data_IF_593282261251
#
_entry.id   IF_593282261251
#
_cell.length_a   1.000
_cell.length_b   1.000
_cell.length_c   1.000
_cell.angle_alpha   90.00
_cell.angle_beta   90.00
_cell.angle_gamma   90.00
#
_symmetry.space_group_name_H-M   'P 1'
#
loop_
_entity.id
_entity.type
_entity.pdbx_description
1 polymer ?
#
# COMPACT_ATOMS: atom_id res chain seq x y z
N UNK A 1 2.21 3.70 -25.06
CA UNK A 1 0.22 4.01 -24.92
C UNK A 1 0.51 4.72 -24.36
N UNK A 2 -0.32 5.99 -25.75
CA UNK A 2 -0.56 7.30 -25.92
C UNK A 2 -1.10 7.33 -25.26
N UNK A 3 -0.74 8.48 -24.19
CA UNK A 3 -1.48 9.57 -23.46
C UNK A 3 -2.37 10.19 -24.24
N UNK A 4 -3.77 9.63 -24.18
CA UNK A 4 -4.81 10.54 -25.01
C UNK A 4 -5.58 11.47 -23.80
N UNK A 5 -4.74 12.76 -24.03
CA UNK A 5 -5.08 14.25 -23.71
C UNK A 5 -6.65 14.07 -24.54
N UNK A 6 -8.02 13.34 -23.56
CA UNK A 6 -9.08 14.43 -24.26
C UNK A 6 -9.75 15.26 -23.69
N UNK A 7 -9.36 16.51 -24.13
CA UNK A 7 -10.34 17.75 -24.36
C UNK A 7 -11.69 17.17 -24.02
N UNK A 8 -12.34 16.08 -22.84
CA UNK A 8 -13.84 15.61 -23.23
C UNK A 8 -14.53 17.03 -23.05
N UNK A 9 -15.44 17.35 -23.87
CA UNK A 9 -16.72 18.63 -23.17
C UNK A 9 -17.17 17.63 -21.85
N UNK A 10 -17.57 16.43 -22.15
CA UNK A 10 -18.02 15.54 -21.00
C UNK A 10 -17.49 14.59 -20.69
N UNK A 11 -17.19 14.02 -19.28
CA UNK A 11 -16.83 12.78 -18.64
C UNK A 11 -17.84 12.05 -18.04
N UNK A 12 -17.83 11.20 -18.76
CA UNK A 12 -18.95 9.85 -17.95
C UNK A 12 -18.27 8.62 -17.32
N UNK A 13 -17.89 8.51 -16.20
CA UNK A 13 -17.33 7.18 -15.32
C UNK A 13 -18.18 7.01 -14.04
N UNK A 14 -18.02 5.67 -14.07
CA UNK A 14 -18.46 4.52 -13.15
C UNK A 14 -18.13 3.75 -12.81
N UNK A 15 -17.82 3.94 -11.17
CA UNK A 15 -17.39 2.83 -9.95
C UNK A 15 -18.17 1.32 -9.94
N UNK A 16 -17.58 0.49 -9.78
CA UNK A 16 -17.94 -0.89 -10.01
C UNK A 16 -18.59 -1.13 -8.92
N UNK A 17 -19.95 -1.64 -9.22
CA UNK A 17 -21.17 -1.83 -8.09
C UNK A 17 -20.71 -3.01 -7.01
N UNK A 18 -19.40 -3.48 -6.62
CA UNK A 18 -18.90 -3.85 -5.66
C UNK A 18 -18.20 -3.03 -4.86
N UNK A 19 -17.91 -1.47 -5.49
CA UNK A 19 -17.07 -1.33 -4.84
C UNK A 19 -15.49 -1.62 -4.60
N UNK A 20 -15.05 -2.65 -5.49
CA UNK A 20 -13.32 -3.27 -5.49
C UNK A 20 -12.56 -2.01 -5.35
N UNK A 21 -12.61 -0.80 -6.51
CA UNK A 21 -11.88 -0.17 -6.57
C UNK A 21 -12.23 1.47 -6.21
N UNK A 22 -11.32 2.01 -5.85
CA UNK A 22 -12.05 3.43 -5.04
C UNK A 22 -12.23 4.14 -6.47
N UNK A 23 -13.03 5.25 -6.19
CA UNK A 23 -12.64 5.88 -7.11
C UNK A 23 -12.97 7.62 -6.49
N UNK A 24 -12.71 9.08 -6.32
CA UNK A 24 -13.06 10.02 -5.89
C UNK A 24 -13.52 11.24 -7.20
N UNK A 25 -13.65 12.29 -6.67
CA UNK A 25 -14.10 13.45 -7.51
C UNK A 25 -13.08 14.55 -6.65
N UNK A 26 -12.40 15.31 -7.92
CA UNK A 26 -11.83 16.82 -6.82
C UNK A 26 -12.18 17.72 -8.14
N UNK A 27 -12.27 19.32 -7.00
CA UNK A 27 -12.27 20.23 -8.19
C UNK A 27 -11.46 20.87 -7.86
N UNK A 28 -10.51 22.04 -9.03
CA UNK A 28 -9.89 23.14 -9.13
C UNK A 28 -10.51 24.33 -10.19
N UNK A 29 -10.86 25.44 -9.55
CA UNK A 29 -11.67 26.06 -10.46
C UNK A 29 -12.47 26.07 -10.86
N UNK A 30 -12.64 25.75 -12.45
CA UNK A 30 -13.95 25.56 -13.16
C UNK A 30 -13.64 24.02 -13.68
N UNK A 31 -12.62 23.14 -13.04
CA UNK A 31 -12.21 21.69 -13.53
C UNK A 31 -12.69 21.37 -12.54
N UNK A 32 -13.31 19.33 -12.68
CA UNK A 32 -13.12 18.27 -12.09
C UNK A 32 -12.49 17.26 -12.56
N UNK A 33 -11.72 16.71 -11.75
CA UNK A 33 -10.92 15.43 -11.28
C UNK A 33 -11.08 14.44 -10.96
N UNK A 34 -11.02 13.39 -11.95
CA UNK A 34 -11.34 11.81 -11.38
C UNK A 34 -10.35 11.35 -11.18
N UNK A 35 -10.33 10.38 -9.73
CA UNK A 35 -8.76 9.52 -9.38
C UNK A 35 -9.55 8.56 -8.62
N UNK A 36 -8.11 7.55 -8.95
CA UNK A 36 -8.53 5.98 -7.44
C UNK A 36 -7.93 6.49 -6.09
N UNK A 37 -7.22 7.96 -6.58
CA UNK A 37 -6.77 7.77 -5.23
C UNK A 37 -6.73 9.62 -4.44
N UNK A 38 -7.07 9.54 -3.85
CA UNK A 38 -6.52 11.60 -2.85
C UNK A 38 -5.82 12.05 -3.32
N UNK A 39 -4.44 11.38 -3.19
CA UNK A 39 -3.13 12.00 -3.46
C UNK A 39 -3.19 12.75 -4.65
N UNK A 40 -3.77 11.68 -5.55
CA UNK A 40 -3.43 12.24 -7.08
C UNK A 40 -4.10 13.72 -7.25
N UNK A 41 -4.98 14.10 -6.56
CA UNK A 41 -5.94 15.41 -6.24
C UNK A 41 -4.70 16.43 -5.63
N UNK A 42 -4.14 16.07 -4.67
CA UNK A 42 -3.38 17.03 -3.85
C UNK A 42 -2.00 17.29 -5.09
N UNK A 43 -1.24 16.42 -5.29
CA UNK A 43 -0.62 16.11 -6.37
C UNK A 43 -1.01 17.78 -7.75
N UNK A 44 -2.32 17.68 -8.10
CA UNK A 44 -2.47 18.54 -9.17
C UNK A 44 -3.19 19.92 -8.39
N UNK A 45 -3.23 20.11 -7.07
CA UNK A 45 -4.00 20.98 -6.60
C UNK A 45 -5.31 20.85 -6.59
N UNK A 46 -6.28 20.25 -6.52
CA UNK A 46 -8.10 19.59 -6.64
C UNK A 46 -8.12 19.17 -5.39
N UNK A 47 -9.17 20.25 -4.92
CA UNK A 47 -9.66 20.36 -3.47
C UNK A 47 -10.73 18.74 -3.83
N UNK A 48 -10.32 17.96 -2.64
CA UNK A 48 -11.49 16.52 -2.42
C UNK A 48 -12.86 17.32 -2.31
N UNK A 49 -13.60 16.30 -3.50
CA UNK A 49 -15.01 16.54 -3.54
C UNK A 49 -15.96 15.87 -2.36
N UNK A 50 -15.34 14.42 -2.95
CA UNK A 50 -16.12 13.37 -2.19
C UNK A 50 -15.94 12.03 -3.20
N UNK A 51 -16.20 10.90 -2.41
CA UNK A 51 -16.02 9.49 -3.30
C UNK A 51 -17.07 9.40 -4.06
N UNK A 52 -17.22 8.17 -4.80
CA UNK A 52 -18.14 8.02 -5.53
C UNK A 52 -18.73 6.85 -5.22
N UNK A 53 -19.55 6.49 -5.01
CA UNK A 53 -20.20 5.30 -4.50
C UNK A 53 -20.57 4.25 -5.32
N UNK A 54 -19.80 2.84 -4.39
CA UNK A 54 -20.12 1.88 -5.41
C UNK A 54 -21.97 1.40 -6.92
N UNK A 55 -21.10 1.31 -8.13
CA UNK A 55 -22.82 1.28 -8.95
C UNK A 55 -22.72 2.76 -9.12
N UNK A 56 -22.14 3.75 -8.74
CA UNK A 56 -22.74 5.18 -9.14
C UNK A 56 -21.94 5.37 -10.66
N UNK A 57 -23.06 5.84 -10.96
CA UNK A 57 -22.43 6.92 -12.74
C UNK A 57 -22.30 8.24 -12.64
N UNK A 58 -21.07 8.66 -13.07
CA UNK A 58 -21.22 10.17 -12.70
C UNK A 58 -20.66 10.69 -13.79
N UNK A 59 -21.60 11.82 -14.04
CA UNK A 59 -21.77 12.60 -15.81
C UNK A 59 -21.48 13.65 -15.20
N UNK A 60 -19.68 14.90 -15.79
CA UNK A 60 -19.18 15.77 -15.55
C UNK A 60 -19.41 16.56 -16.87
N UNK A 61 -20.49 17.50 -16.83
CA UNK A 61 -20.41 18.24 -18.27
C UNK A 61 -19.89 19.82 -18.11
N UNK A 62 -20.22 20.84 -18.78
CA UNK A 62 -20.44 22.24 -18.33
C UNK A 62 -20.98 22.81 -17.28
N UNK A 63 -22.34 21.94 -17.28
CA UNK A 63 -23.00 22.54 -16.22
C UNK A 63 -23.19 21.93 -14.65
N UNK A 64 -22.16 21.43 -14.47
CA UNK A 64 -21.52 20.27 -13.72
C UNK A 64 -21.84 18.76 -13.29
N UNK A 65 -22.21 18.48 -11.95
CA UNK A 65 -21.96 16.95 -12.11
C UNK A 65 -23.44 16.23 -11.68
N UNK A 66 -24.00 15.22 -12.60
CA UNK A 66 -24.84 14.91 -12.74
C UNK A 66 -24.71 12.91 -12.00
N UNK A 67 -25.06 12.68 -10.92
CA UNK A 67 -25.03 11.31 -10.69
C UNK A 67 -26.62 10.40 -10.63
N UNK A 68 -26.06 9.39 -11.16
CA UNK A 68 -27.14 8.42 -11.48
C UNK A 68 -26.53 7.15 -10.59
N UNK A 69 -27.77 6.43 -9.65
CA UNK A 69 -27.39 5.56 -8.48
C UNK A 69 -28.02 4.31 -8.84
N UNK A 70 -28.67 4.61 -9.89
CA UNK A 70 -30.14 3.35 -10.25
C UNK A 70 -29.16 1.92 -9.85
N UNK A 71 -27.80 1.85 -10.37
CA UNK A 71 -26.91 0.72 -9.72
C UNK A 71 -26.21 0.18 -8.81
N UNK A 72 -26.45 1.25 -7.84
CA UNK A 72 -26.02 0.95 -6.87
C UNK A 72 -26.68 0.23 -5.83
N UNK A 73 -25.46 -0.59 -5.48
CA UNK A 73 -26.00 -1.67 -3.98
C UNK A 73 -25.71 -1.90 -2.62
N UNK A 74 -26.49 -2.84 -2.22
CA UNK A 74 -26.49 -2.60 -0.87
C UNK A 74 -25.31 -3.20 -0.11
N UNK A 75 -24.55 -4.53 -0.78
CA UNK A 75 -23.90 -5.03 -0.61
C UNK A 75 -22.18 -4.60 -1.34
N UNK A 76 -21.54 -4.55 -0.61
CA UNK A 76 -20.05 -3.77 -1.44
C UNK A 76 -18.78 -4.55 -0.92
N UNK A 77 -17.98 -4.84 -1.47
CA UNK A 77 -16.79 -5.99 -1.55
C UNK A 77 -15.93 -5.44 -1.72
N UNK A 78 -15.40 -4.18 -0.45
CA UNK A 78 -13.81 -3.14 -1.32
C UNK A 78 -12.95 -4.12 -0.70
N UNK A 79 -11.67 -3.86 -1.70
CA UNK A 79 -10.43 -4.51 -1.94
C UNK A 79 -10.09 -4.26 -0.54
N UNK A 80 -9.48 -4.83 -0.11
CA UNK A 80 -8.26 -4.72 1.19
C UNK A 80 -7.03 -4.55 1.34
N UNK A 81 -6.79 -4.87 -0.06
CA UNK A 81 -5.45 -4.82 -0.43
C UNK A 81 -5.65 -3.33 -1.42
N UNK A 82 -6.33 -2.64 -1.30
CA UNK A 82 -6.14 -1.11 -1.41
C UNK A 82 -5.65 -0.62 -0.45
N UNK A 83 -5.81 -0.58 1.19
CA UNK A 83 -5.31 -0.23 2.03
C UNK A 83 -4.03 -0.82 2.38
N UNK A 84 -3.62 -2.45 2.29
CA UNK A 84 -2.73 -2.42 3.12
C UNK A 84 -1.68 -2.41 1.74
N UNK A 85 -1.67 -2.43 0.73
CA UNK A 85 -0.68 -2.52 -0.19
C UNK A 85 -0.45 -1.13 -1.52
N UNK A 86 -1.95 -1.43 -2.11
CA UNK A 86 -1.43 -0.99 -3.43
C UNK A 86 -1.69 0.88 -3.54
N UNK A 87 -2.52 1.39 -2.12
CA UNK A 87 -2.79 2.55 -2.22
C UNK A 87 -1.69 3.66 -1.66
N UNK A 88 -1.55 4.77 -1.93
CA UNK A 88 -0.41 5.56 -1.10
C UNK A 88 -1.06 5.67 0.24
N UNK A 89 -0.25 5.68 1.04
CA UNK A 89 -0.27 6.13 2.54
C UNK A 89 -0.89 7.39 2.57
N UNK A 90 -0.33 8.37 2.06
CA UNK A 90 -1.31 9.81 2.18
C UNK A 90 -2.61 10.04 1.56
N UNK A 91 -3.04 9.01 0.93
CA UNK A 91 -4.66 8.78 0.50
C UNK A 91 -5.56 8.37 1.62
N UNK A 92 -6.99 9.00 1.31
CA UNK A 92 -7.83 8.59 2.29
C UNK A 92 -8.62 7.52 0.70
N UNK A 93 -9.39 6.69 1.35
CA UNK A 93 -10.34 5.68 0.74
C UNK A 93 -11.43 5.52 1.40
N UNK A 94 -13.22 6.00 0.76
CA UNK A 94 -14.00 5.72 1.85
C UNK A 94 -13.92 6.29 3.07
N UNK A 95 -13.71 7.88 3.49
CA UNK A 95 -13.66 8.33 4.29
C UNK A 95 -12.30 8.03 4.87
N UNK A 96 -11.50 6.51 4.94
CA UNK A 96 -10.58 6.61 5.94
C UNK A 96 -9.29 6.57 5.01
N UNK A 97 -8.06 6.94 6.20
CA UNK A 97 -6.65 7.33 5.88
C UNK A 97 -5.91 5.79 5.84
N UNK A 98 -5.23 5.71 4.38
CA UNK A 98 -4.81 4.38 4.31
C UNK A 98 -3.58 4.58 5.31
N UNK A 99 -2.90 5.69 5.45
CA UNK A 99 -1.77 5.19 6.94
C UNK A 99 -2.23 4.98 8.07
N UNK A 100 -3.25 5.64 8.66
CA UNK A 100 -3.85 4.95 9.97
C UNK A 100 -4.43 3.76 10.09
N UNK A 101 -5.26 3.26 8.80
CA UNK A 101 -5.70 1.66 8.42
C UNK A 101 -4.52 0.96 8.78
N UNK A 102 -3.16 1.35 8.03
CA UNK A 102 -1.63 0.12 8.46
C UNK A 102 -1.27 0.43 10.03
N UNK A 103 -1.47 1.32 10.42
CA UNK A 103 -1.23 2.14 11.91
C UNK A 103 -2.14 0.46 12.60
N UNK A 104 -3.18 0.44 12.79
CA UNK A 104 -3.96 0.19 13.47
C UNK A 104 -3.88 -1.17 12.97
N UNK A 105 -4.01 -1.90 11.71
CA UNK A 105 -3.37 -3.24 11.56
C UNK A 105 -2.07 -3.94 12.41
N UNK A 106 -1.35 -2.99 12.36
CA UNK A 106 -0.29 -3.15 12.76
C UNK A 106 -0.43 -3.54 14.62
N UNK A 107 -1.30 -2.67 14.72
CA UNK A 107 -1.59 -2.73 16.54
C UNK A 107 -2.40 -3.78 16.54
N UNK A 108 -3.54 -4.18 15.77
CA UNK A 108 -4.63 -5.57 16.06
C UNK A 108 -3.00 -6.86 16.16
N UNK A 109 -2.21 -6.80 15.51
CA UNK A 109 -1.23 -7.72 14.80
C UNK A 109 -0.37 -7.97 16.14
N UNK A 110 0.24 -7.15 16.95
CA UNK A 110 0.85 -7.03 17.94
C UNK A 110 0.03 -7.91 19.31
N UNK A 111 -1.13 -7.64 19.33
CA UNK A 111 -2.36 -8.46 20.01
C UNK A 111 -1.99 -9.51 20.10
N UNK A 112 -2.66 -10.00 18.76
CA UNK A 112 -3.07 -11.27 18.35
C UNK A 112 -1.66 -12.18 18.03
N UNK A 113 -0.89 -11.12 18.40
CA UNK A 113 0.47 -12.69 18.00
C UNK A 113 1.83 -11.94 18.39
N UNK A 114 2.08 -11.71 19.90
CA UNK A 114 2.93 -11.09 20.63
C UNK A 114 4.32 -12.17 20.44
N UNK A 115 4.96 -11.42 20.69
CA UNK A 115 6.16 -11.48 20.36
C UNK A 115 7.92 -11.50 21.31
N UNK A 116 8.85 -11.81 21.62
CA UNK A 116 9.73 -11.17 22.16
C UNK A 116 11.14 -10.67 21.07
N UNK A 117 11.26 -9.40 20.87
CA UNK A 117 11.88 -9.02 20.03
C UNK A 117 12.86 -7.94 20.99
N UNK A 118 14.07 -7.47 20.08
CA UNK A 118 14.67 -6.11 20.50
C UNK A 118 14.52 -5.18 19.60
N UNK A 119 13.79 -5.49 18.31
CA UNK A 119 13.52 -4.46 17.43
C UNK A 119 12.46 -4.68 16.77
N UNK A 120 11.54 -4.08 16.22
CA UNK A 120 10.26 -3.89 15.16
C UNK A 120 11.01 -3.28 13.93
N UNK A 121 10.89 -3.81 12.72
CA UNK A 121 11.45 -3.47 11.76
C UNK A 121 10.24 -3.46 10.60
N UNK A 122 9.82 -3.24 9.61
CA UNK A 122 8.89 -2.83 8.14
C UNK A 122 10.14 -3.32 7.06
N UNK A 123 9.58 -4.15 6.20
CA UNK A 123 9.46 -4.00 4.81
C UNK A 123 9.11 -2.94 3.82
N UNK A 124 9.83 -1.87 4.00
CA UNK A 124 9.56 -1.11 2.72
C UNK A 124 9.31 -1.27 1.59
N UNK A 125 8.24 -0.37 1.35
CA UNK A 125 7.85 0.65 2.20
C UNK A 125 6.07 0.80 2.52
N UNK A 126 5.48 -0.67 2.40
CA UNK A 126 3.88 -0.64 2.43
C UNK A 126 4.43 -1.32 4.40
N UNK A 127 4.96 -2.13 4.23
CA UNK A 127 4.76 -2.62 5.78
C UNK A 127 5.54 -1.28 7.08
N UNK A 128 6.11 -0.17 6.72
CA UNK A 128 6.80 0.62 7.88
C UNK A 128 5.73 1.15 8.71
N UNK A 129 4.50 0.97 8.21
CA UNK A 129 3.27 1.98 8.98
C UNK A 129 2.70 0.70 10.28
N UNK A 130 3.02 -0.33 9.36
CA UNK A 130 2.46 -1.41 10.20
C UNK A 130 3.41 -1.82 11.52
N UNK A 131 4.61 -1.84 11.29
CA UNK A 131 5.47 -2.47 12.24
C UNK A 131 5.68 -0.91 12.66
N UNK A 132 5.32 0.15 12.72
CA UNK A 132 5.34 1.26 13.91
C UNK A 132 3.96 1.22 14.97
N UNK A 133 2.78 0.87 14.18
CA UNK A 133 1.64 0.10 15.04
C UNK A 133 2.19 -0.91 15.34
N UNK A 134 2.52 -1.79 14.81
CA UNK A 134 2.93 -2.70 16.30
C UNK A 134 4.32 -2.09 16.88
N UNK A 135 4.76 -1.71 17.23
CA UNK A 135 5.67 -1.15 18.25
C UNK A 135 5.34 -0.49 18.98
N UNK A 136 4.13 0.64 18.26
CA UNK A 136 2.94 1.49 19.22
C UNK A 136 2.44 0.56 20.41
N UNK A 137 2.18 -0.62 20.38
CA UNK A 137 1.64 -1.53 21.14
C UNK A 137 2.39 -2.23 21.86
N UNK A 138 3.43 -3.13 21.24
CA UNK A 138 4.14 -3.94 22.12
C UNK A 138 5.06 -3.32 22.30
N UNK A 139 5.18 -2.53 22.72
CA UNK A 139 6.72 -1.70 23.62
C UNK A 139 7.27 -1.64 22.87
N UNK A 140 7.88 -2.69 21.91
CA UNK A 140 9.57 -2.71 20.89
C UNK A 140 9.92 -1.77 20.32
N UNK A 141 10.62 -1.52 20.59
CA UNK A 141 11.38 -0.18 19.99
C UNK A 141 11.66 -0.44 17.91
N UNK A 142 10.66 0.37 17.53
CA UNK A 142 10.69 0.85 16.25
C UNK A 142 12.08 0.95 15.69
N UNK A 143 12.66 0.40 14.50
CA UNK A 143 14.11 1.37 13.44
C UNK A 143 13.70 0.47 12.44
N UNK A 144 14.29 1.75 11.71
CA UNK A 144 14.79 1.29 10.17
C UNK A 144 16.10 0.29 10.06
N UNK A 145 15.90 -1.13 9.13
CA UNK A 145 16.83 -1.88 9.19
C UNK A 145 16.83 -2.37 8.04
N UNK A 146 16.18 -1.53 6.71
CA UNK A 146 16.22 -1.37 5.12
C UNK A 146 16.34 -0.26 4.90
N UNK A 147 17.41 -0.49 3.87
CA UNK A 147 17.36 0.84 2.68
C UNK A 147 17.01 0.44 1.46
N UNK A 148 16.16 1.10 1.02
CA UNK A 148 15.58 0.85 -0.60
C UNK A 148 16.98 1.98 -1.55
N UNK A 149 17.31 1.06 -2.36
CA UNK A 149 17.99 1.81 -3.39
C UNK A 149 17.01 2.17 -4.60
N UNK A 150 16.79 3.61 -4.32
CA UNK A 150 16.21 4.48 -5.51
C UNK A 150 16.51 4.48 -7.05
N UNK A 151 17.94 4.29 -6.72
CA UNK A 151 18.42 4.52 -8.32
C UNK A 151 17.89 3.07 -8.92
N UNK A 152 17.30 1.95 -8.82
CA UNK A 152 17.55 0.61 -9.40
C UNK A 152 15.73 0.78 -9.58
N UNK A 153 15.92 1.10 -10.74
CA UNK A 153 13.91 0.95 -11.35
C UNK A 153 13.38 -0.29 -11.27
N UNK A 154 12.16 -0.30 -12.20
CA UNK A 154 10.96 -1.45 -11.83
C UNK A 154 11.92 -2.80 -12.42
N UNK A 155 12.47 -3.96 -11.85
CA UNK A 155 13.00 -5.07 -12.75
C UNK A 155 11.96 -6.11 -13.13
N UNK A 156 10.43 -5.70 -13.28
CA UNK A 156 9.82 -6.94 -14.18
C UNK A 156 10.45 -6.92 -15.44
N UNK A 157 11.30 -6.11 -15.96
CA UNK A 157 11.44 -6.30 -17.57
C UNK A 157 12.30 -6.60 -18.01
N UNK A 158 13.35 -7.67 -17.15
CA UNK A 158 14.39 -8.58 -17.26
C UNK A 158 14.16 -9.82 -17.59
N UNK A 159 14.65 -10.19 -18.98
CA UNK A 159 14.22 -12.04 -18.98
C UNK A 159 14.40 -12.97 -18.41
N UNK A 160 15.95 -12.63 -17.32
CA UNK A 160 16.62 -14.22 -17.51
C UNK A 160 16.56 -14.09 -15.70
N UNK A 161 15.92 -15.59 -14.83
CA UNK A 161 15.81 -15.41 -13.48
C UNK A 161 16.86 -14.89 -12.71
N UNK A 162 18.15 -15.43 -13.33
CA UNK A 162 19.80 -14.99 -12.58
C UNK A 162 19.90 -13.40 -12.37
N UNK A 163 19.14 -12.76 -13.10
CA UNK A 163 19.03 -11.26 -13.28
C UNK A 163 18.11 -10.54 -12.55
N UNK A 164 17.24 -11.34 -12.91
CA UNK A 164 16.58 -11.01 -10.79
C UNK A 164 16.81 -11.11 -9.75
N UNK A 165 17.49 -12.20 -9.83
CA UNK A 165 17.78 -12.49 -8.11
C UNK A 165 19.28 -11.43 -8.15
N UNK A 166 19.94 -11.33 -8.54
CA UNK A 166 20.90 -10.18 -8.19
C UNK A 166 20.31 -8.99 -8.26
N UNK A 167 19.30 -8.58 -8.70
CA UNK A 167 18.51 -7.19 -8.90
C UNK A 167 17.68 -7.04 -7.58
N UNK A 168 17.02 -8.01 -7.07
CA UNK A 168 16.59 -7.71 -5.63
C UNK A 168 17.58 -7.42 -4.47
N UNK A 169 18.82 -8.30 -4.39
CA UNK A 169 20.13 -7.82 -3.97
C UNK A 169 20.50 -6.02 -3.66
N UNK A 170 20.24 -5.56 -5.20
CA UNK A 170 20.70 -4.33 -5.26
C UNK A 170 19.50 -3.13 -4.77
N UNK A 171 18.44 -3.84 -4.28
CA UNK A 171 16.96 -2.95 -4.33
C UNK A 171 16.98 -2.75 -2.74
N UNK A 172 17.47 -3.46 -2.06
CA UNK A 172 17.60 -3.52 -0.54
C UNK A 172 18.55 -4.07 0.56
N UNK A 173 18.92 -2.86 1.09
CA UNK A 173 20.26 -2.56 1.72
C UNK A 173 19.94 -3.13 3.65
N UNK A 174 20.29 -4.15 3.80
CA UNK A 174 20.57 -4.04 5.48
C UNK A 174 21.64 -3.55 6.25
N UNK A 175 20.80 -2.47 7.39
CA UNK A 175 21.52 -1.86 8.01
C UNK A 175 22.21 -2.84 8.68
N UNK A 176 23.36 -2.93 8.87
CA UNK A 176 23.86 -4.40 9.83
C UNK A 176 24.41 -3.49 11.38
N UNK A 177 24.63 -2.43 11.65
CA UNK A 177 24.43 -1.95 12.61
C UNK A 177 23.36 -1.75 13.81
N UNK A 178 21.83 -1.86 12.91
CA UNK A 178 20.72 -1.52 13.55
C UNK A 178 19.92 -2.92 14.03
N UNK A 179 20.47 -3.89 13.53
CA UNK A 179 19.96 -5.59 13.98
C UNK A 179 20.80 -6.58 14.31
N UNK A 180 22.12 -6.14 13.85
CA UNK A 180 23.53 -6.76 14.83
C UNK A 180 23.17 -7.51 15.96
N UNK A 181 23.39 -8.48 16.64
CA UNK A 181 23.45 -8.80 17.80
C UNK A 181 21.61 -9.49 18.38
N UNK A 182 20.49 -8.95 17.61
CA UNK A 182 19.06 -8.90 17.84
C UNK A 182 17.91 -9.51 17.16
N UNK A 183 17.64 -9.72 18.40
CA UNK A 183 16.22 -10.31 17.95
C UNK A 183 15.04 -9.30 17.39
N UNK A 184 15.24 -10.01 15.83
CA UNK A 184 14.32 -9.01 15.09
C UNK A 184 12.82 -9.12 15.10
N UNK A 185 11.91 -8.80 15.16
CA UNK A 185 10.43 -8.61 14.41
C UNK A 185 10.43 -8.32 13.10
N UNK A 186 10.29 -8.34 12.17
CA UNK A 186 9.97 -8.12 11.19
C UNK A 186 8.72 -8.14 10.10
N UNK A 187 8.35 -6.68 9.95
CA UNK A 187 6.38 -7.02 9.47
C UNK A 187 6.73 -6.33 7.85
N UNK A 188 5.48 -7.26 7.48
CA UNK A 188 5.70 -7.15 6.20
C UNK A 188 3.76 -6.63 5.48
N UNK A 189 3.41 -6.49 4.40
CA UNK A 189 1.79 -6.30 4.22
C UNK A 189 1.24 -7.94 3.80
N UNK A 190 2.02 -8.71 3.25
CA UNK A 190 1.61 -10.17 2.04
C UNK A 190 2.40 -11.20 1.89
N UNK A 191 2.38 -12.29 2.55
CA UNK A 191 3.41 -13.55 1.63
C UNK A 191 2.48 -13.59 0.65
N UNK A 192 3.10 -13.51 -0.34
CA UNK A 192 2.46 -14.85 -1.69
C UNK A 192 3.11 -15.68 -2.25
N UNK A 193 4.44 -15.65 -2.22
CA UNK A 193 5.23 -17.60 -2.85
C UNK A 193 6.31 -17.58 -1.93
N UNK A 194 6.52 -17.15 -0.79
CA UNK A 194 7.72 -17.26 0.47
C UNK A 194 9.04 -16.79 0.05
N UNK A 195 9.45 -17.11 -1.25
CA UNK A 195 10.73 -16.48 -2.09
C UNK A 195 11.08 -15.24 -1.34
N UNK A 196 10.62 -14.25 -1.68
CA UNK A 196 11.59 -13.40 -1.41
C UNK A 196 11.08 -12.73 0.40
N UNK A 197 10.20 -13.29 1.05
CA UNK A 197 10.45 -13.39 2.07
C UNK A 197 11.48 -14.41 3.24
N UNK A 198 12.19 -15.13 2.42
CA UNK A 198 12.79 -15.99 2.66
C UNK A 198 14.45 -15.36 2.49
N UNK A 199 14.06 -14.80 1.29
CA UNK A 199 15.64 -13.81 1.10
C UNK A 199 15.64 -12.49 2.18
N UNK A 200 14.70 -12.17 2.17
CA UNK A 200 14.64 -11.03 3.48
C UNK A 200 15.02 -11.41 4.53
N UNK A 201 14.77 -12.35 5.11
CA UNK A 201 14.93 -13.13 6.39
C UNK A 201 16.36 -13.59 6.15
N UNK A 202 17.17 -13.94 5.20
CA UNK A 202 18.13 -14.46 5.28
C UNK A 202 19.27 -13.17 5.05
N UNK A 203 19.18 -12.14 4.15
CA UNK A 203 19.56 -11.26 4.13
C UNK A 203 19.88 -10.45 6.02
N UNK A 204 18.83 -10.28 6.84
CA UNK A 204 19.12 -9.69 8.12
C UNK A 204 19.69 -10.85 8.92
N UNK A 205 19.99 -12.19 8.86
CA UNK A 205 20.89 -13.31 9.58
C UNK A 205 22.57 -13.02 8.80
N UNK A 206 22.03 -12.40 7.80
CA UNK A 206 23.76 -12.47 7.19
C UNK A 206 23.97 -10.81 7.81
N UNK A 207 23.59 -10.05 7.88
CA UNK A 207 23.66 -8.88 8.91
C UNK A 207 23.90 -8.92 10.30
N UNK A 208 23.63 -10.45 10.71
CA UNK A 208 24.18 -10.59 11.79
C UNK A 208 22.99 -10.53 13.20
N UNK A 209 22.15 -10.88 12.39
CA UNK A 209 20.62 -10.95 13.74
C UNK A 209 20.66 -12.14 14.04
N UNK A 210 20.69 -12.07 15.52
CA UNK A 210 20.35 -13.09 16.81
C UNK A 210 19.42 -14.55 16.32
N UNK A 211 18.19 -13.42 16.10
CA UNK A 211 16.91 -14.32 15.75
C UNK A 211 16.04 -12.97 14.47
N UNK A 212 15.16 -14.07 13.82
CA UNK A 212 14.36 -13.11 13.06
C UNK A 212 12.78 -13.18 13.25
N UNK A 213 11.96 -13.06 13.40
CA UNK A 213 10.36 -13.45 13.58
C UNK A 213 9.33 -12.88 12.19
N UNK A 214 9.05 -13.06 11.70
CA UNK A 214 8.55 -12.74 10.10
C UNK A 214 6.70 -12.66 10.31
N UNK A 215 6.39 -11.92 10.45
CA UNK A 215 4.40 -11.96 10.70
C UNK A 215 4.16 -10.62 9.14
N UNK A 216 2.80 -10.72 8.60
CA UNK A 216 2.67 -9.93 7.77
C UNK A 216 0.70 -9.83 8.07
N UNK A 217 0.23 -8.81 7.83
CA UNK A 217 -0.80 -8.14 8.00
C UNK A 217 -1.95 -8.87 7.00
N UNK A 218 -1.96 -10.24 6.19
CA UNK A 218 -3.13 -10.52 5.13
C UNK A 218 -2.51 -12.23 5.82
N UNK A 219 -3.78 -13.46 5.52
CA UNK A 219 -3.21 -14.33 5.40
C UNK A 219 -2.33 -14.50 4.18
N UNK A 220 -1.95 -15.82 3.98
CA UNK A 220 -1.17 -15.93 2.40
C UNK A 220 -2.11 -16.17 1.71
N UNK A 221 -1.61 -15.27 0.49
CA UNK A 221 -2.67 -15.61 -0.81
C UNK A 221 -2.01 -16.58 -1.52
N UNK A 222 -2.63 -18.04 -1.30
CA UNK A 222 -2.26 -18.44 -2.21
C UNK A 222 -3.08 -18.80 -3.33
N UNK A 223 -2.37 -18.21 -4.38
CA UNK A 223 -3.10 -18.30 -6.00
C UNK A 223 -2.23 -19.59 -6.48
N UNK A 224 -3.31 -20.60 -6.49
CA UNK A 224 -3.72 -21.78 -7.20
C UNK A 224 -3.53 -21.65 -8.68
#
# INVERSE_FOLDING_TARGET
TAYRRQRQMCIRNRRDPFGFKPLCIGKRDNAYFLSSETCALDTVGAEFVRDVEPGEVVTITKDGIKSDKSLCQKNTARCIFEYIYFARPDSKIDGMGVYESRINAGRILAKTHPVEADIVVGVPESGNPAALGFSMESGIPYGNAFIKNNYVGRTFIKPKQEQRESSVKVKLNVLKEAVAGKRVVMIDDSIVRGTTSARIVNLLKAAGAKAVSYTHLTLPTICS
#
